data_IF_909223573901
#
_entry.id   IF_909223573901
#
_cell.length_a   1.000
_cell.length_b   1.000
_cell.length_c   1.000
_cell.angle_alpha   90.00
_cell.angle_beta   90.00
_cell.angle_gamma   90.00
#
_symmetry.space_group_name_H-M   'P 1'
#
loop_
_entity.id
_entity.type
_entity.pdbx_description
1 polymer ?
#
# COMPACT_ATOMS: atom_id res chain seq x y z
N UNK A 1 -4.49 8.33 23.53
CA UNK A 1 -3.19 7.60 23.25
C UNK A 1 -2.60 6.33 24.07
N UNK A 2 -3.58 5.65 24.62
CA UNK A 2 -2.85 4.34 25.90
C UNK A 2 -3.26 3.18 24.48
N UNK A 3 -3.20 3.05 23.01
CA UNK A 3 -3.99 2.37 22.37
C UNK A 3 -3.04 2.26 21.05
N UNK A 4 -2.11 3.08 20.94
CA UNK A 4 -0.87 3.29 19.97
C UNK A 4 0.16 3.72 20.10
N UNK A 5 1.11 2.35 19.74
CA UNK A 5 2.50 2.48 20.18
C UNK A 5 3.48 2.66 18.88
N UNK A 6 3.78 3.49 18.26
CA UNK A 6 5.24 3.85 16.96
C UNK A 6 5.89 2.52 17.14
N UNK A 7 5.65 1.76 16.20
CA UNK A 7 7.14 0.46 15.52
C UNK A 7 8.23 1.36 15.26
N UNK A 8 9.02 0.36 15.41
CA UNK A 8 10.76 0.76 15.10
C UNK A 8 10.91 0.00 13.64
N UNK A 9 11.60 1.08 12.64
CA UNK A 9 12.19 0.29 11.27
C UNK A 9 12.95 -0.85 11.61
N UNK A 10 13.19 -2.37 11.18
CA UNK A 10 13.93 -2.67 11.19
C UNK A 10 14.74 -3.01 9.37
N UNK A 11 15.39 -3.23 9.13
CA UNK A 11 16.23 -3.33 8.00
C UNK A 11 15.90 -5.12 7.62
N UNK A 12 16.07 -5.67 6.67
CA UNK A 12 16.30 -6.68 5.89
C UNK A 12 17.63 -7.53 6.06
N UNK A 13 18.62 -7.13 5.69
CA UNK A 13 20.05 -7.14 5.89
C UNK A 13 20.78 -5.89 6.03
N UNK A 14 21.60 -6.47 6.62
CA UNK A 14 23.16 -5.25 6.56
C UNK A 14 24.61 -5.29 6.14
N UNK A 15 23.99 -6.66 5.04
CA UNK A 15 25.21 -7.34 4.14
C UNK A 15 25.32 -6.05 3.28
N UNK A 16 26.78 -5.91 2.64
CA UNK A 16 26.97 -5.03 1.55
C UNK A 16 26.30 -6.26 0.13
N UNK A 17 26.04 -5.40 -1.00
CA UNK A 17 25.72 -6.09 -2.20
C UNK A 17 26.92 -6.91 -2.94
N UNK A 18 27.55 -8.26 -2.82
CA UNK A 18 28.42 -8.55 -3.81
C UNK A 18 28.20 -7.97 -5.29
N UNK A 19 26.49 -8.40 -5.40
CA UNK A 19 25.66 -8.20 -6.99
C UNK A 19 24.90 -6.57 -7.19
N UNK A 20 25.25 -5.90 -7.48
CA UNK A 20 24.40 -4.77 -7.88
C UNK A 20 23.86 -4.75 -9.32
N UNK A 21 22.57 -4.49 -10.05
CA UNK A 21 22.14 -4.06 -11.29
C UNK A 21 22.64 -2.44 -11.34
N UNK A 22 23.29 -2.22 -11.75
CA UNK A 22 23.08 -0.30 -12.21
C UNK A 22 22.63 -0.47 -13.81
N UNK A 23 21.96 0.80 -13.71
CA UNK A 23 21.34 0.62 -14.89
C UNK A 23 22.02 1.44 -15.79
N UNK A 24 22.79 1.57 -16.92
CA UNK A 24 23.62 2.44 -17.51
C UNK A 24 23.00 3.27 -18.47
N UNK A 25 23.00 4.50 -18.26
CA UNK A 25 22.36 5.49 -19.26
C UNK A 25 22.66 5.35 -20.19
N UNK A 26 23.72 5.61 -20.34
CA UNK A 26 24.87 5.48 -22.38
C UNK A 26 23.98 4.62 -22.48
N UNK A 27 24.16 3.24 -22.13
CA UNK A 27 24.29 2.11 -23.04
C UNK A 27 22.65 1.90 -23.32
N UNK A 28 21.65 2.48 -22.56
CA UNK A 28 20.33 1.87 -22.26
C UNK A 28 20.02 0.61 -21.80
N UNK A 29 21.02 0.34 -21.04
CA UNK A 29 20.86 -1.38 -20.53
C UNK A 29 21.42 -1.18 -18.85
N UNK A 30 20.77 -2.13 -18.44
CA UNK A 30 21.85 -2.87 -17.10
C UNK A 30 22.46 -3.70 -17.17
N UNK A 31 23.85 -3.34 -16.06
CA UNK A 31 24.78 -4.05 -16.07
C UNK A 31 24.90 -4.88 -14.85
N UNK A 32 25.03 -5.93 -14.63
CA UNK A 32 25.39 -6.54 -13.29
C UNK A 32 26.89 -6.53 -12.94
N UNK A 33 27.28 -5.64 -12.10
CA UNK A 33 28.12 -5.15 -11.80
C UNK A 33 28.69 -5.88 -10.06
N UNK A 34 30.07 -6.63 -10.25
CA UNK A 34 30.34 -7.33 -9.14
C UNK A 34 31.30 -6.60 -8.31
N UNK A 35 31.05 -6.58 -6.79
CA UNK A 35 31.95 -5.62 -6.01
C UNK A 35 33.23 -6.03 -5.44
N UNK A 36 33.90 -5.88 -6.16
CA UNK A 36 35.46 -7.16 -5.61
C UNK A 36 35.99 -7.03 -4.36
N UNK A 37 35.92 -5.57 -3.87
CA UNK A 37 36.34 -5.47 -2.92
C UNK A 37 35.37 -6.23 -2.08
N UNK A 38 34.81 -6.66 -1.79
CA UNK A 38 33.85 -7.66 -1.07
C UNK A 38 33.79 -9.25 -1.15
N UNK A 39 34.09 -9.50 -2.24
CA UNK A 39 34.83 -11.08 -2.79
C UNK A 39 36.34 -11.10 -2.10
N UNK A 40 37.33 -10.48 -1.97
CA UNK A 40 38.54 -10.78 -0.72
C UNK A 40 38.81 -10.44 0.35
N UNK A 41 37.33 -10.43 1.00
CA UNK A 41 37.11 -10.29 2.48
C UNK A 41 37.48 -11.85 3.92
N UNK A 42 38.31 -12.60 3.00
CA UNK A 42 38.86 -13.49 4.21
C UNK A 42 40.52 -13.22 4.56
N UNK A 43 40.62 -13.01 5.67
CA UNK A 43 41.67 -12.50 6.68
C UNK A 43 42.92 -13.73 5.96
N UNK A 44 42.62 -15.09 5.77
CA UNK A 44 43.35 -16.20 5.68
C UNK A 44 43.10 -17.04 4.31
N UNK A 45 42.32 -16.47 3.45
CA UNK A 45 42.48 -17.10 1.81
C UNK A 45 43.22 -16.27 1.04
N UNK A 46 44.15 -16.60 0.10
CA UNK A 46 44.05 -16.25 -1.36
C UNK A 46 42.71 -16.43 -2.05
N UNK A 47 42.63 -14.86 -2.97
CA UNK A 47 41.21 -14.50 -3.17
C UNK A 47 40.02 -15.77 -3.16
N UNK A 48 38.87 -15.54 -2.88
CA UNK A 48 37.52 -15.80 -2.61
C UNK A 48 37.34 -16.32 -4.26
N UNK A 49 37.49 -17.60 -4.42
CA UNK A 49 36.44 -17.62 -6.09
C UNK A 49 35.03 -18.02 -5.87
N UNK A 50 34.29 -17.35 -6.43
CA UNK A 50 33.09 -17.21 -6.47
C UNK A 50 32.41 -17.31 -8.08
N UNK A 51 31.60 -17.59 -7.81
CA UNK A 51 30.45 -18.01 -9.68
C UNK A 51 29.18 -17.84 -9.01
N UNK A 52 28.55 -16.14 -9.90
CA UNK A 52 27.60 -15.74 -10.05
C UNK A 52 26.81 -15.99 -11.07
N UNK A 53 25.32 -16.38 -11.10
CA UNK A 53 24.57 -16.11 -12.13
C UNK A 53 23.37 -15.71 -11.66
N UNK A 54 22.30 -15.53 -12.99
CA UNK A 54 20.84 -14.98 -12.60
C UNK A 54 20.27 -16.02 -13.40
N UNK A 55 18.81 -16.00 -12.52
CA UNK A 55 17.87 -16.81 -13.43
C UNK A 55 16.79 -15.67 -13.71
N UNK A 56 16.31 -15.77 -15.21
CA UNK A 56 15.09 -14.71 -15.49
C UNK A 56 13.89 -15.28 -14.87
N UNK A 57 13.30 -14.65 -15.17
CA UNK A 57 11.85 -14.98 -14.71
C UNK A 57 11.32 -14.14 -15.49
N UNK A 58 9.81 -14.98 -15.80
CA UNK A 58 9.75 -14.85 -17.29
C UNK A 58 7.55 -15.02 -16.75
N UNK A 59 6.82 -14.82 -17.48
CA UNK A 59 5.22 -14.64 -17.14
C UNK A 59 4.40 -15.61 -17.60
N UNK A 60 4.19 -16.65 -16.82
CA UNK A 60 3.08 -17.90 -17.19
C UNK A 60 1.69 -17.19 -17.35
N UNK A 61 1.29 -17.09 -18.38
CA UNK A 61 -0.20 -16.69 -19.01
C UNK A 61 -1.35 -17.20 -18.47
N UNK A 62 -1.24 -18.71 -18.29
CA UNK A 62 -2.14 -19.51 -17.42
C UNK A 62 -2.66 -19.38 -16.25
N UNK A 63 -1.39 -18.95 -15.32
CA UNK A 63 -2.13 -19.04 -14.19
C UNK A 63 -2.11 -17.37 -13.62
N UNK A 64 -1.55 -16.64 -14.62
CA UNK A 64 -0.96 -14.97 -14.70
C UNK A 64 -0.19 -15.16 -13.20
N UNK A 65 0.96 -16.27 -13.57
CA UNK A 65 2.51 -16.71 -12.38
C UNK A 65 3.35 -16.54 -13.40
N UNK A 66 4.37 -17.10 -12.79
CA UNK A 66 5.78 -16.79 -13.47
C UNK A 66 6.25 -18.67 -14.04
N UNK A 67 7.27 -18.23 -14.87
CA UNK A 67 8.13 -19.61 -15.24
C UNK A 67 9.71 -19.04 -14.94
N UNK A 68 10.64 -19.80 -14.54
CA UNK A 68 11.88 -19.65 -14.33
C UNK A 68 12.92 -19.99 -15.74
N UNK A 69 13.80 -19.52 -16.39
CA UNK A 69 14.52 -19.54 -17.10
C UNK A 69 16.01 -20.45 -16.32
N UNK A 70 16.63 -21.18 -17.31
CA UNK A 70 18.22 -22.07 -16.70
C UNK A 70 19.27 -20.90 -16.27
N UNK A 71 19.91 -21.18 -15.38
CA UNK A 71 20.79 -20.32 -14.73
C UNK A 71 22.05 -19.87 -15.84
N UNK A 72 21.51 -18.55 -15.81
CA UNK A 72 23.13 -17.55 -16.75
C UNK A 72 23.98 -17.14 -15.97
N UNK A 73 24.68 -17.94 -15.64
CA UNK A 73 26.26 -17.69 -15.16
C UNK A 73 26.61 -16.21 -15.74
N UNK A 74 27.44 -15.62 -15.34
CA UNK A 74 28.17 -14.29 -15.59
C UNK A 74 29.43 -13.30 -15.14
N UNK A 75 29.89 -12.73 -15.73
CA UNK A 75 31.57 -11.92 -15.03
C UNK A 75 30.76 -10.99 -15.06
N UNK A 76 32.54 -9.86 -14.36
CA UNK A 76 32.14 -8.98 -14.15
C UNK A 76 31.70 -7.68 -14.99
N UNK A 77 30.43 -6.70 -14.91
CA UNK A 77 30.02 -5.86 -15.93
C UNK A 77 29.07 -6.47 -16.92
N UNK A 78 28.61 -7.57 -16.62
CA UNK A 78 27.88 -8.20 -17.34
C UNK A 78 26.79 -7.69 -18.28
N UNK A 79 26.14 -7.09 -19.51
CA UNK A 79 25.26 -6.40 -20.16
C UNK A 79 23.71 -7.67 -19.93
N UNK A 80 23.05 -7.49 -19.18
CA UNK A 80 22.05 -7.66 -19.23
C UNK A 80 20.76 -7.30 -20.39
N UNK A 81 20.49 -8.61 -21.26
CA UNK A 81 19.54 -8.66 -22.27
C UNK A 81 17.80 -8.05 -22.06
N UNK A 82 17.69 -6.75 -22.92
CA UNK A 82 16.43 -6.42 -23.09
C UNK A 82 14.92 -6.97 -22.40
N UNK A 83 14.67 -8.63 -22.79
CA UNK A 83 13.82 -9.32 -22.82
C UNK A 83 13.93 -9.49 -21.24
N UNK A 84 14.81 -9.80 -20.27
CA UNK A 84 14.95 -9.90 -18.74
C UNK A 84 14.46 -8.27 -18.25
N UNK A 85 13.38 -8.51 -17.95
CA UNK A 85 12.41 -7.69 -16.76
C UNK A 85 12.48 -7.81 -15.51
N UNK A 86 12.70 -9.03 -15.78
CA UNK A 86 12.44 -9.31 -13.36
C UNK A 86 13.84 -10.72 -13.38
N UNK A 87 14.42 -10.76 -12.64
CA UNK A 87 15.53 -12.14 -12.25
C UNK A 87 15.88 -12.02 -10.89
N UNK A 88 16.18 -13.20 -10.28
CA UNK A 88 17.07 -13.52 -9.17
C UNK A 88 18.02 -14.08 -9.00
N UNK A 89 19.10 -13.48 -8.86
CA UNK A 89 21.09 -13.56 -8.99
C UNK A 89 21.32 -14.50 -7.63
N UNK A 90 22.25 -15.37 -7.50
CA UNK A 90 22.97 -15.62 -6.29
C UNK A 90 24.39 -15.47 -6.93
N UNK A 91 25.40 -15.67 -6.02
CA UNK A 91 26.31 -15.95 -6.05
C UNK A 91 26.82 -17.27 -4.74
N UNK A 92 28.05 -17.97 -4.98
CA UNK A 92 28.29 -19.04 -4.40
C UNK A 92 30.00 -19.19 -4.13
N UNK A 93 30.25 -19.67 -3.63
CA UNK A 93 31.85 -19.97 -3.56
C UNK A 93 31.67 -21.14 -4.72
N UNK A 94 33.18 -21.30 -4.99
CA UNK A 94 33.24 -21.89 -6.09
C UNK A 94 33.74 -23.55 -5.65
N UNK A 95 33.28 -24.22 -6.35
CA UNK A 95 33.36 -25.41 -5.80
C UNK A 95 32.16 -25.59 -4.73
N UNK A 96 31.24 -24.95 -4.33
CA UNK A 96 30.28 -25.49 -3.54
C UNK A 96 29.11 -24.56 -3.64
N UNK A 97 28.49 -25.23 -4.40
CA UNK A 97 26.93 -24.43 -4.82
C UNK A 97 26.27 -24.05 -3.61
N UNK A 98 26.58 -24.73 -2.71
CA UNK A 98 25.42 -24.83 -1.44
C UNK A 98 25.53 -23.74 -0.86
N UNK A 99 27.14 -23.13 -0.25
CA UNK A 99 27.46 -21.84 -0.36
C UNK A 99 27.08 -20.71 -0.57
N UNK A 100 26.23 -20.13 -0.85
CA UNK A 100 25.32 -18.98 -1.01
C UNK A 100 26.04 -17.68 -0.55
N UNK A 101 26.76 -17.17 -1.10
CA UNK A 101 27.46 -15.06 -0.72
C UNK A 101 26.35 -14.29 -0.81
N UNK A 102 25.65 -14.31 -1.39
CA UNK A 102 24.32 -13.53 -2.12
C UNK A 102 23.41 -14.30 -2.52
N UNK A 103 22.12 -14.00 -2.39
CA UNK A 103 20.85 -13.87 -2.93
C UNK A 103 19.97 -12.87 -2.97
N UNK A 104 19.61 -12.62 -3.76
CA UNK A 104 18.93 -11.09 -4.08
C UNK A 104 17.91 -11.31 -5.40
N UNK A 105 17.08 -10.36 -5.59
CA UNK A 105 15.82 -10.13 -6.24
C UNK A 105 15.56 -8.71 -7.15
N UNK A 106 15.32 -8.59 -8.35
CA UNK A 106 15.18 -7.26 -8.85
C UNK A 106 14.17 -7.32 -9.78
N UNK A 107 13.41 -6.54 -10.28
CA UNK A 107 12.77 -5.75 -11.19
C UNK A 107 13.60 -4.82 -11.88
N UNK A 108 13.94 -5.44 -13.43
CA UNK A 108 14.48 -4.02 -14.48
C UNK A 108 13.22 -3.49 -15.17
N UNK A 109 13.38 -2.06 -14.98
CA UNK A 109 12.94 -1.17 -15.49
C UNK A 109 13.54 -0.75 -17.27
N UNK A 110 13.43 -1.70 -18.19
CA UNK A 110 14.40 -1.89 -19.41
C UNK A 110 14.05 -0.54 -20.15
N UNK A 111 14.77 -0.39 -20.93
CA UNK A 111 14.45 0.83 -22.04
C UNK A 111 13.56 0.39 -23.14
N UNK A 112 12.63 0.97 -23.36
CA UNK A 112 11.50 0.67 -24.28
C UNK A 112 11.43 2.32 -25.59
N UNK A 113 12.11 2.19 -26.47
CA UNK A 113 11.95 3.02 -27.34
C UNK A 113 10.87 3.50 -27.43
N UNK A 114 10.62 5.06 -27.94
CA UNK A 114 10.09 6.47 -28.13
C UNK A 114 9.20 5.97 -29.30
N UNK A 115 7.42 5.74 -29.32
CA UNK A 115 6.72 5.65 -30.47
C UNK A 115 7.02 6.35 -31.44
N UNK A 116 7.00 6.50 -32.42
CA UNK A 116 7.54 7.31 -33.90
C UNK A 116 6.36 8.59 -33.90
N UNK A 117 6.73 9.43 -33.76
CA UNK A 117 5.52 10.66 -33.77
C UNK A 117 4.74 11.35 -32.65
N UNK A 118 6.00 11.09 -31.26
CA UNK A 118 5.86 11.77 -30.09
C UNK A 118 6.83 12.61 -30.09
N UNK A 119 5.82 14.07 -29.84
CA UNK A 119 6.65 15.28 -29.45
C UNK A 119 7.54 15.14 -28.17
N UNK A 120 8.91 15.46 -28.70
CA UNK A 120 10.45 15.43 -27.19
C UNK A 120 10.20 16.83 -27.11
N UNK A 121 9.63 18.34 -27.36
CA UNK A 121 9.27 19.09 -26.93
C UNK A 121 8.73 19.17 -25.57
N UNK A 122 9.62 19.59 -24.11
CA UNK A 122 8.67 19.85 -22.96
C UNK A 122 7.31 20.49 -22.72
N UNK A 123 7.39 21.67 -23.18
CA UNK A 123 5.99 22.38 -23.71
C UNK A 123 4.75 21.64 -24.48
N UNK A 124 4.88 20.79 -25.00
CA UNK A 124 4.31 20.01 -25.83
C UNK A 124 3.71 18.40 -25.25
N UNK A 125 4.39 18.11 -24.14
CA UNK A 125 4.48 16.76 -23.11
C UNK A 125 2.82 16.60 -22.15
N UNK A 126 1.90 15.45 -22.52
CA UNK A 126 1.19 15.25 -21.78
C UNK A 126 1.53 15.30 -20.62
N UNK A 127 1.09 15.57 -18.87
CA UNK A 127 1.52 15.03 -17.80
C UNK A 127 1.44 13.89 -17.86
N UNK A 128 2.76 13.06 -16.93
CA UNK A 128 2.71 11.86 -16.73
C UNK A 128 1.86 11.85 -15.03
N UNK A 129 1.21 10.70 -15.31
CA UNK A 129 0.22 10.45 -13.98
C UNK A 129 0.91 8.95 -12.89
N UNK A 130 1.07 9.36 -11.48
CA UNK A 130 1.26 8.18 -11.11
C UNK A 130 0.39 8.20 -9.71
N UNK A 131 0.22 7.01 -9.66
CA UNK A 131 -0.49 6.73 -8.24
C UNK A 131 0.17 5.70 -7.32
N UNK A 132 0.29 6.38 -6.48
CA UNK A 132 1.42 5.69 -5.35
C UNK A 132 0.16 5.27 -3.91
N UNK A 133 -0.23 4.03 -4.05
CA UNK A 133 -1.23 3.66 -3.23
C UNK A 133 -0.64 3.00 -1.91
N UNK A 134 -1.11 3.07 -0.57
CA UNK A 134 -1.14 1.76 0.68
C UNK A 134 -2.69 1.95 0.98
N UNK A 135 -2.78 0.43 1.04
CA UNK A 135 -3.82 -0.37 1.46
C UNK A 135 -4.20 -0.01 2.96
N UNK A 136 -5.44 -0.21 3.05
CA UNK A 136 -6.12 -0.24 4.40
C UNK A 136 -5.37 1.16 5.27
N UNK A 137 -5.65 2.46 4.90
CA UNK A 137 -4.61 3.48 5.69
C UNK A 137 -5.78 4.51 5.75
N UNK A 138 -6.45 4.86 6.39
CA UNK A 138 -7.32 5.63 6.45
C UNK A 138 -6.57 7.25 6.75
N UNK A 139 -7.12 8.03 6.38
CA UNK A 139 -6.61 9.70 6.32
C UNK A 139 -5.95 10.07 8.01
N UNK A 140 -7.04 9.24 8.51
CA UNK A 140 -6.54 9.72 10.61
C UNK A 140 -5.74 8.66 10.95
N UNK A 141 -5.47 7.51 10.33
CA UNK A 141 -4.38 6.49 10.73
C UNK A 141 -2.96 6.98 10.14
N UNK A 142 -2.99 7.84 8.69
CA UNK A 142 -1.99 8.62 7.98
C UNK A 142 -1.40 9.52 9.39
N UNK A 143 -2.03 10.51 9.75
CA UNK A 143 -2.13 11.52 10.33
C UNK A 143 -1.15 11.05 11.78
N UNK A 144 -1.91 10.05 12.73
CA UNK A 144 -1.20 9.71 13.59
C UNK A 144 -0.24 8.61 13.60
N UNK A 145 0.23 7.64 12.12
CA UNK A 145 0.77 6.68 12.24
C UNK A 145 2.30 7.39 11.40
N UNK A 146 1.68 8.04 10.38
CA UNK A 146 3.18 8.55 9.42
C UNK A 146 3.47 10.41 9.33
N UNK A 147 2.91 11.12 10.40
CA UNK A 147 2.91 12.26 10.65
C UNK A 147 3.62 13.19 9.65
N UNK A 148 5.25 12.92 9.49
CA UNK A 148 6.20 13.52 8.48
C UNK A 148 6.04 12.95 6.86
N UNK A 149 4.89 11.83 6.94
CA UNK A 149 4.70 11.89 5.37
C UNK A 149 3.17 12.62 5.24
N UNK A 150 2.48 12.74 6.34
CA UNK A 150 1.10 13.74 6.47
C UNK A 150 1.74 15.36 5.91
N UNK A 151 2.76 15.35 6.69
CA UNK A 151 2.84 17.04 6.81
C UNK A 151 3.72 17.55 5.50
N UNK A 152 4.41 16.37 4.96
CA UNK A 152 4.98 16.27 3.10
C UNK A 152 3.89 16.13 2.74
N UNK A 153 3.31 15.75 2.51
CA UNK A 153 1.47 15.86 1.65
C UNK A 153 0.69 16.87 1.89
N UNK A 154 1.04 17.72 3.15
CA UNK A 154 0.30 19.48 3.27
C UNK A 154 0.90 20.61 2.52
N UNK A 155 2.64 19.77 2.07
CA UNK A 155 2.70 21.09 1.30
C UNK A 155 2.61 21.37 0.31
N UNK A 156 3.53 22.44 -0.37
CA UNK A 156 2.87 23.29 -1.66
C UNK A 156 2.99 22.28 -2.65
N UNK A 157 2.04 22.51 -3.65
CA UNK A 157 1.93 21.52 -4.65
C UNK A 157 0.80 20.13 -4.44
N UNK A 158 0.51 20.36 -3.51
CA UNK A 158 -0.60 18.77 -2.53
C UNK A 158 -1.55 19.75 -2.29
N UNK A 159 -2.55 18.63 -2.98
CA UNK A 159 -3.86 19.21 -2.49
C UNK A 159 -4.86 17.86 -1.95
N UNK A 160 -5.10 18.13 -0.82
CA UNK A 160 -6.53 17.31 0.00
C UNK A 160 -7.58 16.89 -1.02
N UNK A 161 -8.30 15.99 -1.37
CA UNK A 161 -9.06 15.82 -2.13
C UNK A 161 -10.60 15.60 -0.91
N UNK A 162 -10.73 16.70 -0.32
CA UNK A 162 -11.92 16.76 0.51
C UNK A 162 -13.24 16.06 0.45
N UNK A 163 -14.14 15.19 0.94
CA UNK A 163 -15.15 14.45 0.29
C UNK A 163 -15.05 13.12 -0.23
N UNK A 164 -13.71 12.99 -1.01
CA UNK A 164 -13.47 11.91 -1.79
C UNK A 164 -13.53 10.57 -0.22
N UNK A 165 -14.11 9.53 -1.28
CA UNK A 165 -14.11 8.07 0.17
C UNK A 165 -14.37 7.21 -0.80
N UNK A 166 -14.49 6.17 0.09
CA UNK A 166 -14.38 4.50 -0.45
C UNK A 166 -15.82 4.44 -0.70
N UNK A 167 -16.24 3.58 -1.80
CA UNK A 167 -17.46 2.88 -1.99
C UNK A 167 -17.57 1.68 -1.45
N UNK A 168 -16.88 0.88 -1.19
CA UNK A 168 -16.57 -0.18 -0.60
C UNK A 168 -15.89 -0.58 0.05
N UNK A 169 -16.15 -1.67 0.72
CA UNK A 169 -14.93 -2.27 2.41
C UNK A 169 -13.95 -2.55 2.42
N UNK A 170 -13.79 -3.44 0.67
CA UNK A 170 -12.46 -3.70 0.37
C UNK A 170 -11.53 -3.02 -0.51
N UNK A 171 -10.46 -3.88 -0.86
CA UNK A 171 -9.72 -2.99 -2.14
C UNK A 171 -10.05 -3.27 -3.31
N UNK A 172 -10.86 -4.04 -3.87
CA UNK A 172 -11.51 -4.46 -5.13
C UNK A 172 -12.66 -3.46 -5.25
N UNK A 173 -13.68 -3.14 -4.58
CA UNK A 173 -14.56 -2.77 -5.26
C UNK A 173 -14.48 -1.16 -5.56
N UNK A 174 -13.39 -0.15 -4.20
CA UNK A 174 -12.56 0.72 -4.83
C UNK A 174 -12.00 0.86 -5.51
N UNK A 175 -10.84 -0.02 -5.90
CA UNK A 175 -10.07 0.25 -6.78
C UNK A 175 -10.38 -0.32 -8.49
N UNK A 176 -11.19 -0.79 -8.20
CA UNK A 176 -12.18 -0.96 -9.50
C UNK A 176 -12.99 0.02 -9.95
N UNK A 177 -13.43 0.76 -9.03
CA UNK A 177 -14.16 2.28 -9.58
C UNK A 177 -13.37 3.33 -9.71
N UNK A 178 -12.19 3.39 -9.34
CA UNK A 178 -11.00 4.69 -9.60
C UNK A 178 -10.57 4.02 -10.63
N UNK A 179 -10.22 2.74 -11.60
CA UNK A 179 -9.58 2.22 -12.53
C UNK A 179 -10.69 2.00 -13.76
N UNK A 180 -11.69 1.81 -13.60
CA UNK A 180 -12.58 1.44 -14.28
C UNK A 180 -14.11 2.10 -14.48
N UNK A 181 -13.98 3.20 -13.74
CA UNK A 181 -15.50 4.26 -13.59
C UNK A 181 -17.06 3.10 -12.87
N UNK A 182 -16.56 1.68 -12.32
CA UNK A 182 -17.37 0.42 -12.16
C UNK A 182 -17.44 0.22 -10.89
N UNK A 183 -18.50 0.44 -10.39
CA UNK A 183 -18.86 -0.71 -9.25
C UNK A 183 -18.50 -2.11 -9.66
N UNK A 184 -18.38 -2.85 -8.64
CA UNK A 184 -18.53 -4.91 -9.01
C UNK A 184 -19.96 -4.70 -9.26
N UNK A 185 -21.17 -4.57 -8.91
CA UNK A 185 -22.09 -5.07 -9.50
C UNK A 185 -22.60 -4.55 -10.66
N UNK A 186 -21.96 -3.37 -10.96
CA UNK A 186 -22.17 -2.44 -12.66
C UNK A 186 -21.25 -3.25 -13.56
N UNK A 187 -20.38 -3.59 -12.73
CA UNK A 187 -19.15 -4.43 -13.63
C UNK A 187 -19.51 -5.63 -14.42
N UNK A 188 -20.27 -6.04 -13.12
CA UNK A 188 -21.09 -7.71 -14.06
C UNK A 188 -22.01 -7.61 -14.76
N UNK A 189 -23.15 -6.74 -14.50
CA UNK A 189 -24.19 -7.06 -15.01
C UNK A 189 -23.64 -5.97 -17.06
N UNK A 190 -22.67 -5.34 -16.67
CA UNK A 190 -22.46 -4.31 -18.40
C UNK A 190 -21.09 -4.76 -18.69
N UNK A 191 -20.46 -5.51 -18.30
CA UNK A 191 -18.74 -5.84 -18.74
C UNK A 191 -18.80 -7.47 -18.57
N UNK A 192 -18.45 -7.69 -17.82
CA UNK A 192 -18.75 -9.57 -17.76
C UNK A 192 -18.50 -9.89 -16.26
N UNK A 193 -18.47 -10.93 -16.09
CA UNK A 193 -18.04 -11.86 -14.22
C UNK A 193 -16.68 -11.96 -14.22
N UNK A 194 -15.99 -11.27 -13.54
CA UNK A 194 -14.94 -11.10 -13.28
C UNK A 194 -14.24 -12.57 -12.33
N UNK A 195 -15.03 -13.29 -12.06
CA UNK A 195 -14.95 -14.65 -11.91
C UNK A 195 -14.79 -15.17 -13.16
N UNK A 196 -14.99 -15.16 -14.06
CA UNK A 196 -14.55 -15.57 -15.42
C UNK A 196 -13.42 -15.27 -16.36
N UNK A 197 -12.23 -16.39 -16.58
CA UNK A 197 -11.22 -16.03 -17.16
C UNK A 197 -11.09 -14.90 -18.38
N UNK A 198 -10.23 -13.89 -18.52
CA UNK A 198 -10.40 -13.15 -19.40
C UNK A 198 -11.41 -11.96 -19.31
N UNK A 199 -12.26 -11.79 -18.09
CA UNK A 199 -13.00 -10.94 -18.26
C UNK A 199 -11.95 -9.56 -17.86
N UNK A 200 -11.50 -9.81 -16.77
CA UNK A 200 -10.09 -8.31 -16.59
C UNK A 200 -9.59 -7.85 -17.59
N UNK A 201 -9.37 -9.01 -18.69
CA UNK A 201 -8.82 -8.50 -19.92
C UNK A 201 -9.65 -7.81 -21.06
N UNK A 202 -11.27 -7.83 -20.70
CA UNK A 202 -12.26 -6.77 -21.49
C UNK A 202 -12.60 -5.84 -20.78
N UNK A 203 -12.09 -5.44 -19.47
CA UNK A 203 -12.48 -4.50 -18.26
C UNK A 203 -12.14 -3.24 -19.03
N UNK A 204 -12.64 -2.08 -19.39
CA UNK A 204 -11.78 -0.72 -19.69
C UNK A 204 -11.47 -0.17 -18.83
N UNK A 205 -10.34 -0.27 -17.82
CA UNK A 205 -9.41 0.01 -16.96
C UNK A 205 -8.47 1.22 -18.02
N UNK A 206 -8.48 2.45 -17.14
CA UNK A 206 -7.46 3.56 -17.39
C UNK A 206 -6.30 3.67 -17.96
N UNK A 207 -5.96 2.52 -17.38
CA UNK A 207 -4.33 2.33 -18.35
C UNK A 207 -4.71 1.88 -19.64
N UNK A 208 -5.69 0.76 -20.30
CA UNK A 208 -5.39 1.28 -21.67
C UNK A 208 -5.65 2.56 -22.46
N UNK A 209 -6.52 3.35 -21.96
CA UNK A 209 -6.74 4.92 -22.35
C UNK A 209 -5.89 5.47 -22.20
N UNK A 210 -4.75 5.55 -21.37
CA UNK A 210 -3.21 5.80 -21.28
C UNK A 210 -2.59 5.59 -22.19
N UNK A 211 -2.71 4.43 -22.23
CA UNK A 211 -2.15 3.48 -23.41
C UNK A 211 -2.11 3.92 -24.85
N UNK A 212 -3.59 3.82 -25.30
CA UNK A 212 -4.03 4.58 -26.48
C UNK A 212 -3.37 6.13 -26.56
N UNK A 213 -3.56 6.50 -25.75
CA UNK A 213 -3.26 7.81 -26.21
C UNK A 213 -1.54 8.13 -25.55
N UNK A 214 -0.36 6.87 -26.01
CA UNK A 214 0.68 6.73 -26.10
C UNK A 214 1.56 6.81 -24.71
N UNK A 215 0.75 6.68 -23.52
CA UNK A 215 1.66 6.79 -22.21
C UNK A 215 2.52 5.27 -21.93
N UNK A 216 3.52 5.20 -21.39
CA UNK A 216 4.12 3.95 -21.12
C UNK A 216 3.26 3.73 -19.87
N UNK A 217 3.00 2.09 -19.65
CA UNK A 217 2.42 2.13 -18.43
C UNK A 217 2.83 1.44 -17.33
N UNK A 218 2.70 1.22 -16.06
CA UNK A 218 2.98 0.32 -15.15
C UNK A 218 2.18 -0.01 -14.08
N UNK A 219 2.14 -1.21 -13.88
CA UNK A 219 1.32 -1.70 -12.18
C UNK A 219 2.25 -2.54 -11.69
N UNK A 220 2.02 -2.75 -10.64
CA UNK A 220 2.80 -3.11 -8.96
C UNK A 220 1.79 -3.37 -8.07
N UNK A 221 1.72 -4.24 -7.45
CA UNK A 221 1.34 -4.60 -6.28
C UNK A 221 1.62 -5.52 -5.73
N UNK A 222 2.34 -5.57 -4.37
CA UNK A 222 3.14 -6.49 -3.58
C UNK A 222 2.02 -7.33 -2.44
N UNK A 223 2.60 -8.91 -2.33
CA UNK A 223 1.46 -9.63 -1.30
C UNK A 223 0.61 -10.33 -2.40
N UNK A 224 1.55 -11.17 -3.00
CA UNK A 224 0.59 -11.80 -4.56
C UNK A 224 -0.76 -13.03 -4.11
N UNK A 225 -0.58 -13.48 -2.87
CA UNK A 225 -1.54 -14.74 -2.86
C UNK A 225 -2.98 -14.12 -2.36
N UNK A 226 -2.58 -12.11 -2.00
CA UNK A 226 -3.85 -11.17 -1.85
C UNK A 226 -4.17 -10.06 -2.99
N UNK A 227 -3.33 -10.04 -3.83
CA UNK A 227 -3.41 -8.71 -4.72
C UNK A 227 -4.69 -8.88 -5.41
N UNK A 228 -5.08 -7.61 -5.32
CA UNK A 228 -6.86 -6.88 -5.58
C UNK A 228 -7.00 -7.51 -6.91
N UNK A 229 -6.20 -7.87 -8.10
CA UNK A 229 -7.22 -8.35 -9.13
C UNK A 229 -6.83 -9.91 -9.07
N UNK A 230 -6.20 -10.59 -8.22
CA UNK A 230 -5.80 -12.19 -8.34
C UNK A 230 -6.55 -12.77 -7.22
N UNK A 231 -6.70 -12.29 -6.12
CA UNK A 231 -7.54 -12.97 -4.72
C UNK A 231 -8.70 -13.32 -5.17
N UNK A 232 -9.12 -14.53 -5.16
CA UNK A 232 -10.18 -15.11 -5.43
C UNK A 232 -10.71 -15.34 -6.89
N UNK A 233 -9.80 -14.74 -7.66
CA UNK A 233 -10.21 -14.55 -9.13
C UNK A 233 -9.05 -15.39 -10.36
N UNK A 234 -9.36 -15.61 -11.49
CA UNK A 234 -8.39 -15.75 -12.45
C UNK A 234 -7.36 -14.96 -12.99
N UNK A 235 -7.41 -13.63 -12.58
CA UNK A 235 -6.27 -12.16 -13.01
C UNK A 235 -6.43 -12.31 -14.48
N UNK A 236 -5.60 -11.58 -14.50
CA UNK A 236 -5.36 -10.90 -15.96
C UNK A 236 -4.55 -12.57 -16.91
N UNK A 237 -5.07 -12.57 -18.37
CA UNK A 237 -4.62 -12.99 -19.12
C UNK A 237 -3.37 -12.57 -19.90
N UNK A 238 -3.66 -11.40 -20.14
CA UNK A 238 -2.34 -10.60 -21.44
C UNK A 238 -2.29 -9.82 -19.82
N UNK A 239 -0.91 -8.75 -20.41
CA UNK A 239 -0.19 -8.30 -19.41
C UNK A 239 -1.10 -7.03 -19.21
N UNK A 240 -1.56 -6.60 -18.28
CA UNK A 240 -2.61 -5.16 -17.95
C UNK A 240 -1.85 -4.42 -18.34
N UNK A 241 0.10 -3.83 -18.20
CA UNK A 241 0.26 -2.66 -18.40
C UNK A 241 1.90 -3.20 -19.23
N UNK A 242 2.40 -2.00 -19.34
CA UNK A 242 4.05 -1.86 -20.39
C UNK A 242 4.58 -2.81 -19.10
N UNK A 243 4.89 -2.60 -18.06
CA UNK A 243 5.86 -3.00 -16.89
C UNK A 243 4.64 -3.24 -16.18
N UNK A 244 4.61 -4.35 -15.59
CA UNK A 244 4.08 -5.42 -14.62
C UNK A 244 4.45 -6.45 -13.65
N UNK A 245 4.66 -5.59 -12.38
CA UNK A 245 5.31 -6.57 -11.08
C UNK A 245 5.08 -8.26 -11.05
N UNK A 246 3.96 -8.60 -10.94
CA UNK A 246 3.19 -9.72 -10.55
C UNK A 246 3.79 -10.83 -10.65
N UNK A 247 4.42 -11.21 -12.05
CA UNK A 247 4.99 -12.55 -12.13
C UNK A 247 6.77 -12.58 -11.37
N UNK A 248 7.11 -11.55 -11.48
CA UNK A 248 8.59 -11.33 -10.86
C UNK A 248 8.05 -11.36 -9.17
N UNK A 249 7.11 -10.75 -8.83
CA UNK A 249 6.88 -10.67 -7.28
C UNK A 249 6.73 -11.96 -6.76
N UNK A 250 5.63 -12.68 -7.71
CA UNK A 250 5.45 -14.40 -7.32
C UNK A 250 6.47 -15.03 -7.26
N UNK A 251 7.74 -14.84 -7.78
CA UNK A 251 8.63 -15.89 -7.97
C UNK A 251 9.49 -15.28 -6.67
N UNK A 252 10.08 -14.19 -6.41
CA UNK A 252 10.56 -13.51 -5.28
C UNK A 252 9.75 -14.13 -3.89
N UNK A 253 8.71 -14.29 -3.65
CA UNK A 253 7.94 -14.68 -2.57
C UNK A 253 8.12 -15.95 -2.11
N UNK A 254 7.98 -16.88 -3.35
CA UNK A 254 8.00 -18.29 -3.75
C UNK A 254 9.56 -18.96 -3.35
N UNK A 255 10.46 -17.74 -4.56
CA UNK A 255 12.05 -18.84 -4.27
C UNK A 255 12.71 -18.46 -3.18
N UNK A 256 12.82 -16.98 -2.55
CA UNK A 256 13.79 -16.31 -1.82
C UNK A 256 12.83 -16.37 -0.59
N UNK A 257 14.12 -17.15 0.71
CA UNK A 257 13.65 -16.52 1.73
C UNK A 257 13.06 -15.43 2.36
N UNK A 258 11.90 -15.60 3.02
CA UNK A 258 10.47 -14.71 3.54
C UNK A 258 10.75 -14.49 5.17
N UNK A 259 10.83 -13.16 5.66
CA UNK A 259 11.13 -13.22 6.89
C UNK A 259 9.87 -11.59 7.40
N UNK A 260 9.18 -12.62 8.66
CA UNK A 260 8.11 -11.38 9.60
C UNK A 260 8.61 -11.05 10.46
N UNK A 261 8.92 -10.10 10.98
CA UNK A 261 9.13 -8.94 12.18
C UNK A 261 8.17 -9.90 13.76
N UNK A 262 8.35 -9.43 14.40
CA UNK A 262 7.64 -10.33 16.11
C UNK A 262 6.74 -9.37 15.40
N UNK A 263 6.24 -8.43 15.31
CA UNK A 263 4.61 -7.62 15.63
C UNK A 263 4.14 -7.79 14.19
N UNK A 264 5.03 -8.24 13.04
CA UNK A 264 4.25 -7.99 11.57
C UNK A 264 3.23 -9.70 11.69
N UNK A 265 2.30 -9.48 10.86
CA UNK A 265 1.49 -9.96 10.36
C UNK A 265 1.44 -10.62 9.18
N UNK A 266 2.02 -10.02 8.10
CA UNK A 266 2.58 -10.03 7.22
C UNK A 266 4.06 -10.19 6.62
N UNK A 267 3.98 -10.38 5.28
CA UNK A 267 5.76 -10.65 4.92
C UNK A 267 6.45 -9.37 4.87
N UNK A 268 7.52 -9.11 5.64
CA UNK A 268 8.48 -7.68 5.90
C UNK A 268 9.49 -7.63 5.39
N UNK A 269 9.91 -9.01 4.76
CA UNK A 269 11.21 -9.06 3.80
C UNK A 269 11.08 -10.60 3.24
N UNK A 270 11.86 -9.95 2.01
CA UNK A 270 11.74 -11.12 0.99
C UNK A 270 13.37 -11.16 0.33
N UNK A 271 14.23 -11.87 0.94
CA UNK A 271 15.61 -11.92 0.80
C UNK A 271 15.79 -11.32 1.58
N UNK A 272 17.18 -9.97 0.73
CA UNK A 272 17.65 -8.83 1.57
C UNK A 272 16.56 -7.57 1.61
N UNK A 273 15.40 -7.94 1.16
CA UNK A 273 14.79 -6.08 1.00
C UNK A 273 13.32 -6.48 1.31
N UNK A 274 13.30 -5.18 1.76
CA UNK A 274 11.64 -4.91 2.71
C UNK A 274 10.49 -5.04 1.75
N UNK A 275 9.42 -5.66 1.25
CA UNK A 275 8.73 -6.69 0.55
C UNK A 275 7.83 -5.13 -0.12
N UNK A 276 7.65 -4.41 0.40
CA UNK A 276 7.01 -2.93 -0.60
C UNK A 276 8.29 -2.69 -1.42
N UNK A 277 9.39 -2.51 -1.12
CA UNK A 277 10.21 -2.03 -1.85
C UNK A 277 10.33 -2.59 -3.61
N UNK A 278 10.04 -3.40 -3.66
CA UNK A 278 9.81 -4.51 -4.93
C UNK A 278 8.95 -3.38 -6.00
N UNK A 279 7.80 -2.60 -4.71
CA UNK A 279 6.91 -1.85 -5.56
C UNK A 279 7.44 -0.17 -5.87
N UNK A 280 8.12 0.19 -4.77
CA UNK A 280 8.69 1.43 -4.78
C UNK A 280 9.51 1.68 -5.30
N UNK A 281 10.94 0.50 -5.83
CA UNK A 281 11.98 0.65 -6.40
C UNK A 281 11.43 0.99 -8.09
N UNK A 282 10.28 0.07 -7.87
CA UNK A 282 9.46 -0.07 -9.77
C UNK A 282 9.07 1.56 -9.80
N UNK A 283 8.57 1.78 -8.56
CA UNK A 283 7.81 3.20 -9.22
C UNK A 283 9.17 4.47 -9.47
N UNK A 284 9.95 4.45 -8.73
CA UNK A 284 11.28 5.59 -8.62
C UNK A 284 12.22 4.95 -9.69
N UNK A 285 12.19 3.78 -10.89
CA UNK A 285 12.76 3.38 -11.45
C UNK A 285 12.31 3.69 -12.81
N UNK A 286 10.88 3.78 -12.65
CA UNK A 286 9.90 3.93 -13.70
C UNK A 286 9.92 5.77 -14.35
N UNK A 287 9.73 6.38 -12.99
CA UNK A 287 9.65 7.86 -13.15
C UNK A 287 10.83 8.31 -13.57
N UNK A 288 12.19 7.86 -13.28
CA UNK A 288 13.31 8.38 -13.34
C UNK A 288 13.87 8.34 -14.59
N UNK A 289 13.47 6.93 -15.24
CA UNK A 289 14.02 6.42 -16.65
C UNK A 289 13.09 7.14 -17.78
N UNK A 290 11.77 7.44 -17.11
CA UNK A 290 10.86 7.84 -18.37
C UNK A 290 10.18 8.83 -18.26
N UNK A 291 10.25 9.88 -16.75
CA UNK A 291 9.30 11.48 -17.09
C UNK A 291 9.71 12.01 -17.75
N UNK A 292 11.09 12.63 -17.95
CA UNK A 292 11.75 13.00 -19.19
C UNK A 292 11.63 12.79 -20.42
N UNK A 293 11.20 11.50 -21.15
CA UNK A 293 11.28 11.13 -22.13
C UNK A 293 9.98 11.23 -22.62
N UNK A 294 8.70 11.09 -21.82
CA UNK A 294 7.83 10.58 -22.34
C UNK A 294 6.46 10.59 -21.49
N UNK A 295 4.87 11.05 -21.78
CA UNK A 295 4.36 10.50 -20.67
C UNK A 295 4.14 9.44 -20.23
N UNK A 296 4.10 9.02 -18.70
CA UNK A 296 4.08 7.92 -18.65
C UNK A 296 2.20 7.47 -17.16
N UNK A 297 1.99 6.52 -17.01
CA UNK A 297 1.28 6.06 -16.01
C UNK A 297 1.86 5.08 -15.57
N UNK A 298 0.97 4.89 -14.01
CA UNK A 298 1.55 4.05 -12.73
C UNK A 298 0.66 4.05 -11.93
N UNK A 299 0.27 2.27 -11.13
CA UNK A 299 -0.31 2.31 -10.14
C UNK A 299 1.11 1.41 -9.41
N UNK A 300 1.34 2.06 -8.45
CA UNK A 300 2.20 1.44 -7.14
C UNK A 300 1.64 1.30 -5.94
N UNK A 301 1.06 0.32 -5.12
CA UNK A 301 0.06 -0.50 -4.65
C UNK A 301 1.05 -1.55 -3.30
N UNK A 302 0.86 -1.24 -2.25
CA UNK A 302 1.63 -1.58 -1.12
C UNK A 302 0.56 -1.95 0.16
N UNK A 303 0.54 -3.57 0.32
CA UNK A 303 0.11 -4.12 1.50
C UNK A 303 0.55 -4.37 2.34
N UNK A 304 2.15 -4.54 2.34
CA UNK A 304 2.58 -5.32 3.09
C UNK A 304 2.92 -5.25 4.42
N UNK A 305 2.65 -3.64 4.97
CA UNK A 305 2.90 -3.14 6.36
C UNK A 305 1.83 -2.28 6.54
N UNK A 306 0.47 -2.77 5.76
CA UNK A 306 -0.82 -1.58 6.78
C UNK A 306 -2.03 -2.64 6.60
N UNK A 307 -2.39 -3.19 5.22
CA UNK A 307 -3.49 -4.13 5.25
C UNK A 307 -3.39 -4.89 6.59
N UNK A 308 -3.10 -5.38 7.70
CA UNK A 308 -3.47 -6.31 8.50
C UNK A 308 -3.25 -5.41 9.86
N UNK A 309 -2.63 -4.25 9.63
CA UNK A 309 -2.34 -3.87 11.21
C UNK A 309 -2.19 -1.89 10.51
N UNK A 310 -2.73 -1.21 11.51
CA UNK A 310 -3.17 0.20 11.71
C UNK A 310 -2.03 0.17 12.20
N UNK A 311 -1.05 -0.29 12.91
CA UNK A 311 0.31 0.43 13.86
C UNK A 311 1.15 0.07 12.65
N UNK A 312 1.79 -0.85 11.83
CA UNK A 312 3.19 -0.86 10.92
C UNK A 312 3.20 0.18 10.03
N UNK A 313 2.05 1.11 9.52
CA UNK A 313 2.36 1.71 8.98
C UNK A 313 3.50 3.04 9.66
N UNK A 314 3.83 2.91 11.06
CA UNK A 314 4.59 4.10 11.63
C UNK A 314 6.14 3.32 11.68
N UNK A 315 5.78 1.83 11.65
CA UNK A 315 7.41 1.41 11.12
C UNK A 315 7.96 1.79 9.83
N UNK A 316 7.34 2.06 9.15
CA UNK A 316 7.20 2.27 7.68
C UNK A 316 7.64 4.18 7.34
N UNK A 317 7.45 4.94 8.29
CA UNK A 317 7.10 6.25 7.92
C UNK A 317 8.39 6.95 7.00
N UNK A 318 9.36 6.41 7.92
CA UNK A 318 10.70 7.63 7.08
C UNK A 318 11.06 6.68 5.62
N UNK A 319 10.70 5.47 5.56
CA UNK A 319 11.24 4.55 4.59
C UNK A 319 10.38 5.24 3.27
N UNK A 320 8.85 4.71 3.59
CA UNK A 320 7.97 6.11 2.91
C UNK A 320 8.38 7.64 2.35
N UNK A 321 8.60 8.13 3.20
CA UNK A 321 8.76 9.47 3.34
C UNK A 321 10.03 9.70 1.99
N UNK A 322 11.00 9.24 2.54
CA UNK A 322 12.33 8.94 1.71
C UNK A 322 12.29 8.74 0.51
N UNK A 323 11.16 8.00 -0.36
CA UNK A 323 10.91 8.05 -1.93
C UNK A 323 9.95 9.02 -2.12
N UNK A 324 9.19 9.89 -1.45
CA UNK A 324 8.68 11.01 -1.65
C UNK A 324 9.59 11.82 -2.14
N UNK A 325 10.49 12.09 -0.80
CA UNK A 325 12.20 13.06 -0.80
C UNK A 325 12.79 12.89 -1.91
N UNK A 326 12.82 12.04 -2.44
CA UNK A 326 13.88 11.25 -4.06
C UNK A 326 12.91 11.16 -5.32
N UNK A 327 11.39 11.26 -4.81
CA UNK A 327 11.23 11.74 -6.05
C UNK A 327 11.09 13.11 -6.29
N UNK A 328 10.86 13.75 -5.47
CA UNK A 328 11.61 15.85 -5.35
C UNK A 328 12.45 16.03 -6.06
N UNK A 329 13.29 15.62 -5.35
CA UNK A 329 14.87 15.63 -5.97
C UNK A 329 15.02 15.31 -6.82
N UNK A 330 14.90 14.38 -7.62
CA UNK A 330 14.28 13.76 -9.22
C UNK A 330 13.61 14.52 -10.38
N UNK A 331 13.42 15.61 -9.13
CA UNK A 331 12.08 16.38 -10.57
C UNK A 331 10.78 16.33 -10.64
N UNK A 332 10.73 14.75 -10.26
CA UNK A 332 9.60 13.99 -10.82
C UNK A 332 7.86 14.63 -10.87
N UNK A 333 7.47 15.72 -9.62
CA UNK A 333 6.48 16.58 -9.25
C UNK A 333 6.64 17.56 -10.37
N UNK A 334 7.23 18.36 -10.95
CA UNK A 334 7.64 19.03 -12.14
C UNK A 334 6.91 18.48 -13.47
N UNK A 335 6.59 17.27 -13.89
CA UNK A 335 6.12 16.81 -14.90
C UNK A 335 5.05 16.16 -14.91
N UNK A 336 4.73 15.46 -13.33
CA UNK A 336 3.80 14.56 -13.12
C UNK A 336 2.78 15.07 -12.65
N UNK A 337 1.16 14.33 -12.36
CA UNK A 337 0.29 14.51 -11.80
C UNK A 337 0.18 13.33 -10.44
N UNK A 338 1.01 13.56 -9.38
CA UNK A 338 1.02 12.26 -8.13
C UNK A 338 -0.04 12.43 -7.52
N UNK A 339 -1.05 11.27 -7.82
CA UNK A 339 -2.23 10.65 -6.63
C UNK A 339 -1.55 9.72 -5.73
N UNK A 340 -1.14 10.20 -4.04
CA UNK A 340 -1.09 9.66 -3.05
C UNK A 340 -2.30 9.39 -2.74
N UNK A 341 -2.92 7.66 -2.54
CA UNK A 341 -3.94 7.38 -2.45
C UNK A 341 -4.23 6.18 -0.95
N UNK A 342 -5.04 5.63 -0.71
CA UNK A 342 -5.89 4.79 0.16
C UNK A 342 -7.41 4.06 -0.40
N UNK A 343 -7.35 3.10 -0.03
CA UNK A 343 -8.68 2.24 -0.93
C UNK A 343 -9.70 2.17 0.34
N UNK A 344 -8.93 2.09 1.51
CA UNK A 344 -10.09 2.22 2.68
C UNK A 344 -9.42 2.06 3.87
N UNK A 345 -10.29 2.50 5.58
CA UNK A 345 -9.06 2.38 6.15
C UNK A 345 -9.11 0.89 7.20
N UNK A 346 -8.72 1.07 8.26
CA UNK A 346 -8.82 -0.87 9.00
C UNK A 346 -9.96 -0.88 8.70
N UNK A 347 -10.28 -2.62 8.67
CA UNK A 347 -11.61 -2.91 8.56
C UNK A 347 -11.85 -3.93 10.12
N UNK A 348 -10.27 -4.46 10.75
CA UNK A 348 -10.40 -5.27 11.65
C UNK A 348 -9.44 -4.62 13.06
N UNK A 349 -9.51 -5.46 14.10
CA UNK A 349 -8.59 -4.69 14.98
C UNK A 349 -9.55 -3.73 15.64
N UNK A 350 -8.73 -3.75 16.80
CA UNK A 350 -8.85 -2.82 18.15
C UNK A 350 -9.23 -1.28 17.80
N UNK A 351 -8.66 -1.00 16.40
CA UNK A 351 -9.07 0.46 16.28
C UNK A 351 -10.57 0.53 16.01
N UNK A 352 -11.00 -0.48 14.69
CA UNK A 352 -12.55 -0.48 14.85
C UNK A 352 -13.38 -0.53 15.62
N UNK A 353 -13.24 -1.59 16.58
CA UNK A 353 -14.02 -1.56 17.65
C UNK A 353 -14.06 -0.32 18.35
N UNK A 354 -13.22 0.69 18.36
CA UNK A 354 -13.82 2.13 19.22
C UNK A 354 -14.58 2.99 18.15
N UNK A 355 -15.90 3.35 18.98
CA UNK A 355 -17.06 4.17 18.30
C UNK A 355 -16.62 5.58 17.79
N UNK A 356 -15.08 6.06 18.51
CA UNK A 356 -14.49 7.39 18.09
C UNK A 356 -14.20 7.01 16.64
N UNK A 357 -13.31 5.95 16.09
CA UNK A 357 -12.92 5.74 14.84
C UNK A 357 -14.23 6.45 13.81
N UNK A 358 -15.72 5.78 14.10
CA UNK A 358 -16.79 5.67 13.46
C UNK A 358 -17.16 7.19 13.25
N UNK A 359 -16.98 7.84 14.66
CA UNK A 359 -16.99 9.26 14.72
C UNK A 359 -16.34 10.36 13.58
N UNK A 360 -14.81 10.01 13.64
CA UNK A 360 -13.88 10.61 12.91
C UNK A 360 -14.35 10.61 11.38
N UNK A 361 -14.78 9.35 10.77
CA UNK A 361 -14.93 8.58 9.38
C UNK A 361 -16.59 9.81 8.96
N UNK A 362 -17.10 9.44 9.76
CA UNK A 362 -18.26 10.38 9.69
C UNK A 362 -18.04 12.23 9.20
N UNK A 363 -17.27 12.67 10.42
CA UNK A 363 -16.91 13.92 10.47
C UNK A 363 -16.07 14.42 8.98
N UNK A 364 -15.27 13.56 9.30
CA UNK A 364 -14.59 13.64 7.61
C UNK A 364 -15.64 13.33 6.46
N UNK A 365 -16.64 12.61 5.48
CA UNK A 365 -17.30 11.99 5.31
C UNK A 365 -18.14 13.33 4.97
N UNK A 366 -18.20 14.10 5.72
CA UNK A 366 -19.13 15.38 5.88
C UNK A 366 -18.74 16.54 5.72
N UNK A 367 -17.08 16.27 5.53
CA UNK A 367 -16.16 18.15 5.31
C UNK A 367 -16.10 18.60 6.24
N UNK A 368 -16.12 18.05 7.63
CA UNK A 368 -16.11 18.84 8.36
C UNK A 368 -15.44 18.88 9.37
N UNK A 369 -14.04 18.10 8.76
CA UNK A 369 -12.57 18.17 9.80
C UNK A 369 -11.87 19.33 9.58
N UNK A 370 -12.20 20.42 9.30
CA UNK A 370 -11.52 21.78 8.68
C UNK A 370 -11.84 22.55 9.96
N UNK A 371 -13.66 22.18 10.52
CA UNK A 371 -14.08 23.15 11.33
C UNK A 371 -14.07 22.54 12.97
N UNK A 372 -14.45 20.86 12.78
CA UNK A 372 -14.58 20.60 14.22
C UNK A 372 -13.05 19.56 14.13
N UNK A 373 -12.82 19.44 15.92
CA UNK A 373 -11.90 18.60 16.17
C UNK A 373 -11.38 17.61 15.82
N UNK A 374 -10.34 17.02 15.94
CA UNK A 374 -10.33 15.17 15.99
C UNK A 374 -10.47 14.74 17.08
N UNK A 375 -11.68 14.10 17.37
CA UNK A 375 -11.92 13.16 18.55
C UNK A 375 -11.26 12.07 18.97
N UNK A 376 -10.24 12.16 19.54
CA UNK A 376 -9.38 10.91 20.28
C UNK A 376 -10.23 10.31 21.73
N UNK A 377 -9.97 8.78 21.49
CA UNK A 377 -10.47 8.14 22.66
C UNK A 377 -9.79 8.81 24.06
N UNK A 378 -10.38 8.98 25.02
CA UNK A 378 -9.82 8.96 26.39
C UNK A 378 -9.74 7.42 27.10
N UNK A 379 -11.02 7.02 27.26
CA UNK A 379 -11.30 5.54 27.95
C UNK A 379 -12.61 5.79 27.42
N UNK A 380 -12.66 4.27 27.97
CA UNK A 380 -14.04 3.65 27.88
C UNK A 380 -14.53 3.15 28.77
N UNK A 381 -15.62 3.71 29.45
CA UNK A 381 -16.44 3.47 30.94
C UNK A 381 -16.85 2.26 31.08
N UNK A 382 -17.14 1.82 29.93
CA UNK A 382 -18.41 0.68 30.13
C UNK A 382 -18.84 -0.28 28.66
N UNK A 383 -18.68 -1.09 28.71
CA UNK A 383 -19.34 -2.21 27.22
C UNK A 383 -20.49 -3.19 28.09
N UNK A 384 -21.61 -3.02 27.15
CA UNK A 384 -23.00 -3.67 28.00
C UNK A 384 -22.99 -4.80 26.48
N UNK A 385 -23.29 -6.05 26.83
CA UNK A 385 -23.95 -6.99 25.62
C UNK A 385 -25.21 -7.19 25.47
N UNK A 386 -26.10 -7.16 24.71
CA UNK A 386 -27.46 -7.45 24.80
C UNK A 386 -27.75 -8.88 24.50
N UNK A 387 -28.66 -9.64 25.44
CA UNK A 387 -28.92 -10.69 26.09
C UNK A 387 -30.02 -11.00 25.66
N UNK A 388 -30.66 -12.43 24.56
CA UNK A 388 -32.03 -12.40 24.46
C UNK A 388 -32.88 -12.89 25.78
N UNK A 389 -33.83 -12.19 25.58
CA UNK A 389 -34.82 -12.62 26.92
C UNK A 389 -35.05 -14.32 27.11
N UNK A 390 -34.56 -14.88 26.36
CA UNK A 390 -35.03 -16.68 26.80
C UNK A 390 -33.31 -17.50 27.01
N UNK A 391 -32.39 -16.39 27.15
CA UNK A 391 -31.28 -17.08 27.75
C UNK A 391 -31.19 -16.72 29.34
N UNK A 392 -30.71 -18.35 30.17
CA UNK A 392 -30.59 -18.29 31.03
C UNK A 392 -28.78 -18.15 31.93
N UNK A 393 -29.22 -17.03 32.63
CA UNK A 393 -28.06 -16.26 33.51
C UNK A 393 -26.39 -17.40 33.95
N UNK A 394 -27.11 -18.59 33.99
CA UNK A 394 -26.46 -19.40 34.57
C UNK A 394 -25.81 -20.58 33.76
N UNK A 395 -26.06 -20.01 32.13
CA UNK A 395 -25.38 -21.20 31.31
C UNK A 395 -24.29 -20.36 30.11
N UNK A 396 -23.34 -21.06 30.06
CA UNK A 396 -22.45 -20.76 28.61
C UNK A 396 -23.63 -19.64 27.29
N UNK A 397 -22.78 -19.05 27.48
CA UNK A 397 -23.11 -17.45 26.64
C UNK A 397 -23.24 -18.03 24.58
N UNK A 398 -24.34 -18.76 24.47
CA UNK A 398 -24.77 -19.25 23.05
C UNK A 398 -23.92 -18.08 22.12
N UNK A 399 -22.89 -18.92 21.15
CA UNK A 399 -22.40 -17.06 20.46
C UNK A 399 -23.44 -17.72 19.13
N UNK A 400 -23.76 -16.23 19.28
CA UNK A 400 -24.51 -15.69 18.06
C UNK A 400 -23.72 -15.23 16.93
N UNK A 401 -24.07 -15.05 15.66
CA UNK A 401 -23.98 -14.71 14.66
C UNK A 401 -23.09 -13.55 14.90
N UNK A 402 -24.41 -12.46 15.19
CA UNK A 402 -24.41 -11.01 15.38
C UNK A 402 -24.37 -10.87 16.71
N UNK A 403 -23.80 -10.68 17.75
CA UNK A 403 -23.74 -9.65 19.00
C UNK A 403 -23.61 -8.40 18.85
N UNK A 404 -24.32 -7.86 20.09
CA UNK A 404 -25.18 -6.62 20.21
C UNK A 404 -24.48 -5.70 21.17
N UNK A 405 -23.61 -5.20 20.93
CA UNK A 405 -23.47 -4.25 22.48
C UNK A 405 -23.67 -2.80 22.22
N UNK A 406 -23.21 -2.31 23.61
CA UNK A 406 -23.86 -1.23 24.19
C UNK A 406 -22.44 -0.55 25.17
N UNK A 407 -21.56 0.30 24.33
CA UNK A 407 -20.36 0.74 25.04
C UNK A 407 -20.41 2.45 24.73
N UNK A 408 -20.20 2.68 26.66
CA UNK A 408 -19.90 4.13 26.80
C UNK A 408 -18.47 4.52 26.61
N UNK A 409 -17.79 6.03 26.29
CA UNK A 409 -16.66 6.32 25.99
C UNK A 409 -16.36 7.98 26.15
N UNK A 410 -15.34 7.90 26.73
CA UNK A 410 -14.99 9.31 26.61
C UNK A 410 -13.88 9.65 25.52
N UNK A 411 -14.13 10.84 25.07
CA UNK A 411 -13.00 11.27 24.20
C UNK A 411 -12.00 12.25 25.05
N UNK A 412 -10.89 12.82 24.54
CA UNK A 412 -10.12 13.48 25.08
C UNK A 412 -10.30 15.02 24.61
N UNK A 413 -11.06 15.47 23.61
CA UNK A 413 -11.50 16.83 23.14
C UNK A 413 -12.74 17.05 24.12
N UNK A 414 -12.61 18.29 25.20
CA UNK A 414 -13.28 18.62 25.61
C UNK A 414 -13.90 17.59 27.13
N UNK A 415 -13.33 16.41 26.81
CA UNK A 415 -13.86 15.84 27.90
C UNK A 415 -15.09 15.06 27.83
N UNK A 416 -15.59 14.57 26.39
CA UNK A 416 -16.95 14.65 25.70
C UNK A 416 -17.27 13.00 26.01
N UNK A 417 -18.53 12.69 26.12
CA UNK A 417 -18.70 11.37 26.49
C UNK A 417 -19.95 11.23 25.69
N UNK A 418 -19.84 9.66 24.99
CA UNK A 418 -20.72 9.18 23.88
C UNK A 418 -21.03 7.70 24.46
N UNK A 419 -22.40 7.68 23.92
CA UNK A 419 -22.43 6.12 23.82
C UNK A 419 -23.48 5.57 22.43
N UNK A 420 -22.41 4.51 21.87
CA UNK A 420 -22.86 4.07 20.76
C UNK A 420 -23.24 2.62 20.85
N UNK A 421 -24.40 2.05 20.27
CA UNK A 421 -24.77 0.96 20.05
C UNK A 421 -23.52 0.19 18.66
N UNK A 422 -23.08 -0.79 18.59
CA UNK A 422 -22.18 -1.46 18.35
C UNK A 422 -22.67 -2.80 17.67
N UNK A 423 -22.44 -3.00 16.55
CA UNK A 423 -22.86 -4.80 16.19
C UNK A 423 -21.45 -5.17 15.75
N UNK A 424 -21.37 -6.26 16.76
CA UNK A 424 -20.09 -7.62 16.30
C UNK A 424 -20.47 -8.63 15.33
N UNK A 425 -20.25 -8.97 14.45
CA UNK A 425 -19.83 -10.11 13.86
C UNK A 425 -18.80 -11.12 13.91
N UNK A 426 -19.45 -12.44 14.61
CA UNK A 426 -18.06 -13.28 15.14
C UNK A 426 -17.91 -14.47 13.82
N UNK A 427 -18.77 -14.08 12.72
CA UNK A 427 -18.06 -14.97 11.78
C UNK A 427 -17.39 -13.81 10.72
N UNK A 428 -17.26 -12.86 10.55
CA UNK A 428 -16.21 -11.79 9.74
C UNK A 428 -15.66 -11.13 10.73
N UNK A 429 -15.81 -11.25 11.79
CA UNK A 429 -15.04 -10.80 12.95
C UNK A 429 -15.04 -9.31 12.72
N UNK A 430 -15.96 -8.81 11.63
CA UNK A 430 -15.98 -7.14 11.53
C UNK A 430 -17.09 -6.31 12.59
N UNK A 431 -17.09 -4.88 12.85
CA UNK A 431 -17.58 -4.39 13.92
C UNK A 431 -18.30 -2.94 12.79
N UNK A 432 -19.53 -2.96 13.15
CA UNK A 432 -20.32 -2.13 12.48
C UNK A 432 -21.20 -1.07 13.78
N UNK A 433 -20.82 0.58 13.03
CA UNK A 433 -21.72 1.42 13.85
C UNK A 433 -21.86 2.24 13.31
N UNK A 434 -23.64 2.40 13.16
CA UNK A 434 -24.14 3.30 12.88
C UNK A 434 -24.40 5.25 13.55
N UNK A 435 -23.29 5.96 13.08
CA UNK A 435 -23.02 7.23 13.82
C UNK A 435 -24.04 7.87 13.87
N UNK A 436 -25.32 8.29 13.03
CA UNK A 436 -26.25 8.60 13.50
C UNK A 436 -27.06 7.99 15.12
N UNK A 437 -26.58 6.73 15.58
CA UNK A 437 -27.02 6.44 16.33
C UNK A 437 -26.08 6.21 17.67
N UNK A 438 -25.07 7.05 17.75
CA UNK A 438 -24.17 7.37 19.06
C UNK A 438 -24.40 8.45 18.90
N UNK A 439 -24.79 8.04 20.72
CA UNK A 439 -25.48 9.51 21.93
C UNK A 439 -24.45 10.28 22.23
N UNK A 440 -24.61 11.72 22.24
CA UNK A 440 -23.84 11.99 22.81
C UNK A 440 -24.23 12.72 24.23
N UNK A 441 -23.39 12.64 25.37
CA UNK A 441 -23.69 12.38 26.59
C UNK A 441 -24.11 13.64 27.73
N UNK A 442 -23.36 14.26 27.24
CA UNK A 442 -23.16 15.90 27.79
C UNK A 442 -23.52 16.66 26.92
N UNK A 443 -23.60 17.67 27.80
CA UNK A 443 -24.06 19.15 27.21
C UNK A 443 -23.14 19.72 25.45
N UNK A 444 -23.57 19.79 24.39
CA UNK A 444 -22.85 20.32 23.11
C UNK A 444 -22.82 21.66 22.74
N UNK A 445 -24.12 21.94 23.51
CA UNK A 445 -24.56 23.60 23.08
C UNK A 445 -23.20 24.77 22.64
N UNK A 446 -22.51 24.75 23.49
CA UNK A 446 -21.61 25.36 23.82
C UNK A 446 -20.08 25.62 22.72
N UNK A 447 -20.10 24.60 22.37
CA UNK A 447 -19.06 23.20 21.83
C UNK A 447 -19.29 23.05 20.03
N UNK A 448 -20.05 23.57 19.64
CA UNK A 448 -20.97 22.93 18.39
C UNK A 448 -21.09 23.83 17.51
N UNK A 449 -21.41 25.47 17.59
CA UNK A 449 -21.80 26.25 16.86
C UNK A 449 -21.13 26.75 15.83
N UNK A 450 -19.90 26.25 15.67
CA UNK A 450 -19.54 26.15 14.10
C UNK A 450 -20.59 24.94 13.20
N UNK A 451 -21.24 24.41 13.31
CA UNK A 451 -21.76 23.14 12.23
C UNK A 451 -23.27 23.74 12.86
N UNK A 452 -24.74 23.74 11.57
CA UNK A 452 -25.80 23.99 11.56
C UNK A 452 -26.80 22.70 12.11
N UNK A 453 -26.34 21.56 11.35
CA UNK A 453 -26.41 20.14 10.83
C UNK A 453 -26.97 19.87 12.30
N UNK A 454 -27.94 18.95 12.86
CA UNK A 454 -28.87 19.05 14.26
C UNK A 454 -27.89 17.24 14.79
N UNK A 455 -27.45 16.79 13.58
CA UNK A 455 -26.61 15.60 13.76
C UNK A 455 -25.47 15.84 13.85
N UNK A 456 -25.20 16.74 13.08
CA UNK A 456 -23.31 16.27 13.03
C UNK A 456 -23.01 18.06 14.45
N UNK A 457 -24.15 18.58 15.22
CA UNK A 457 -23.48 19.16 16.58
C UNK A 457 -23.73 18.49 17.16
N UNK A 458 -24.03 17.04 17.63
CA UNK A 458 -23.83 15.94 18.09
C UNK A 458 -22.28 15.71 18.44
N UNK A 459 -21.72 15.43 17.29
CA UNK A 459 -20.16 15.25 17.39
C UNK A 459 -19.33 15.82 17.08
N UNK A 460 -19.77 17.26 16.60
CA UNK A 460 -18.58 18.05 16.49
C UNK A 460 -17.86 19.02 17.85
N UNK A 461 -16.82 18.72 17.96
CA UNK A 461 -16.76 19.69 19.03
C UNK A 461 -15.77 20.94 18.02
N UNK A 462 -16.19 22.17 17.67
CA UNK A 462 -15.81 23.21 16.91
C UNK A 462 -13.72 23.16 17.37
N UNK A 463 -12.93 23.61 16.68
CA UNK A 463 -11.50 23.73 17.24
C UNK A 463 -11.61 24.94 17.78
N UNK A 464 -12.32 25.55 17.50
CA UNK A 464 -12.46 27.08 18.25
C UNK A 464 -12.47 27.17 19.91
N UNK A 465 -13.60 26.00 19.69
CA UNK A 465 -13.78 25.91 21.35
C UNK A 465 -13.18 24.85 22.34
N UNK A 466 -12.22 24.08 21.20
CA UNK A 466 -11.37 23.52 22.23
C UNK A 466 -10.75 24.25 23.76
N UNK A 467 -11.01 23.48 24.96
CA UNK A 467 -10.40 23.89 25.97
C UNK A 467 -8.81 23.27 25.86
N UNK A 468 -7.37 24.60 25.83
CA UNK A 468 -6.39 24.17 25.76
C UNK A 468 -5.55 23.32 27.05
N UNK A 469 -5.54 22.25 27.00
CA UNK A 469 -4.46 21.95 28.48
C UNK A 469 -3.52 22.88 28.92
N UNK A 470 -3.87 23.61 29.46
CA UNK A 470 -2.38 24.59 30.64
C UNK A 470 -3.40 24.82 31.26
N UNK A 471 -3.26 23.54 31.96
CA UNK A 471 -2.87 23.20 33.85
C UNK A 471 -2.42 22.21 34.05
#
# INVERSE_FOLDING_TARGET
MAIFHPEHFEVCSNESALVTPIYDISRKRYVLFINNTLGSLSPNSSEVEYNCYYQEITRDKSHDSYDKVDRKYFSQNYEVPLHVQGLILACHRLGNESDILQSDAYTLIQYKPLPKGLSQEPARRKPSVLMFGIDSLSRINLRRTMPKVYNFLTGSGWYELQGYNKIGDNTFPNLMAILTGYNPNSALKKVCDWHERGCLDQTPFIWKYFRNASYLTAYAEDETGMSTFNYVKPGFVESPTDFYLRPFQKAFESDLNTWKCKDCSMRYCIGRRITSSYVYDMARDFARRFVDERPIWGLFWSNSFSHDSYQMPSKMEDYVLQYLLDFQADGVFEQSIMVFLSDHGSRWGKIVSLPSGFLEEYLAGRNLSGICSELTLSYVHETEMKIGLDQNFNEDLALVEVATYRTMFKVKQNSADFRATVHFNNVTESVEVSVPTISRLDSYKDVSNCVDDKTDKMYCICKSDLKDKSS
#
